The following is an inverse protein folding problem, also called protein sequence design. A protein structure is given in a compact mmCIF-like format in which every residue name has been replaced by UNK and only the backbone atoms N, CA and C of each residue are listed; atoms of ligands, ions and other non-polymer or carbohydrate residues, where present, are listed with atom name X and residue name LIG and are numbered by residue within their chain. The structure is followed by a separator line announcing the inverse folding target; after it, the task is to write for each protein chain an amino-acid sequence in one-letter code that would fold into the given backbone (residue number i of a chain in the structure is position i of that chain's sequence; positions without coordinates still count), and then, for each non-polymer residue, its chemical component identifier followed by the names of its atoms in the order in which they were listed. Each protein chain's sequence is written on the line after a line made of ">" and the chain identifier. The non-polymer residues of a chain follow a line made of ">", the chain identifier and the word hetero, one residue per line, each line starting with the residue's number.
data_IF_900323612107
#
_entry.id   IF_900323612107
#
_cell.length_a   1.000
_cell.length_b   1.000
_cell.length_c   1.000
_cell.angle_alpha   90.00
_cell.angle_beta   90.00
_cell.angle_gamma   90.00
#
_symmetry.space_group_name_H-M   'P 1'
#
loop_
_entity.id
_entity.type
_entity.pdbx_description
1 polymer ?
#
# COMPACT_ATOMS: atom_id res chain seq x y z
N UNK A 1 42.64 -37.80 -34.34
CA UNK A 1 42.27 -37.02 -35.48
C UNK A 1 41.74 -35.80 -35.02
N UNK A 2 42.88 -35.07 -35.23
CA UNK A 2 43.04 -33.53 -34.56
C UNK A 2 41.82 -32.52 -35.52
N UNK A 3 41.30 -31.92 -34.87
CA UNK A 3 40.57 -30.37 -35.62
C UNK A 3 40.66 -29.00 -34.68
N UNK A 4 40.97 -28.15 -35.08
CA UNK A 4 42.26 -27.36 -35.04
C UNK A 4 40.84 -26.06 -34.22
N UNK A 5 41.30 -24.96 -33.72
CA UNK A 5 40.53 -24.11 -33.27
C UNK A 5 40.33 -22.61 -34.59
N UNK A 6 39.31 -22.26 -34.64
CA UNK A 6 38.78 -21.30 -35.78
C UNK A 6 39.42 -19.91 -35.61
N UNK A 7 40.41 -19.24 -36.14
CA UNK A 7 40.94 -17.90 -36.61
C UNK A 7 39.74 -17.31 -36.70
N UNK A 8 38.87 -16.49 -35.93
CA UNK A 8 38.32 -14.77 -36.09
C UNK A 8 39.11 -14.04 -36.35
N UNK A 9 39.28 -13.18 -37.97
CA UNK A 9 40.11 -12.17 -38.61
C UNK A 9 39.27 -10.83 -37.90
N UNK A 10 39.19 -10.20 -37.15
CA UNK A 10 38.59 -9.12 -36.47
C UNK A 10 39.46 -8.27 -37.65
N UNK A 11 39.04 -7.12 -38.76
CA UNK A 11 39.93 -6.35 -38.99
C UNK A 11 40.08 -5.38 -38.55
N UNK A 12 41.48 -4.81 -38.44
CA UNK A 12 41.30 -3.57 -37.36
C UNK A 12 40.90 -2.12 -37.99
N UNK A 13 40.37 -1.19 -36.97
CA UNK A 13 39.31 -0.45 -37.11
C UNK A 13 39.92 0.93 -37.68
N UNK A 14 39.85 1.40 -38.87
CA UNK A 14 40.51 2.54 -39.36
C UNK A 14 40.69 3.39 -38.21
N UNK A 15 42.40 3.76 -38.08
CA UNK A 15 42.56 5.16 -37.19
C UNK A 15 42.29 6.79 -37.97
N UNK A 16 41.29 7.44 -37.49
CA UNK A 16 40.99 8.60 -37.99
C UNK A 16 42.42 9.55 -37.40
N UNK A 17 42.65 9.90 -38.37
CA UNK A 17 43.82 11.30 -38.50
C UNK A 17 43.01 12.17 -37.34
N UNK A 18 43.80 12.67 -36.27
CA UNK A 18 43.36 13.47 -35.51
C UNK A 18 43.56 14.70 -36.56
N UNK A 19 42.27 15.49 -36.84
CA UNK A 19 42.91 16.44 -37.31
C UNK A 19 42.90 17.88 -36.18
N UNK A 20 44.14 17.88 -35.88
CA UNK A 20 44.11 19.26 -34.56
C UNK A 20 43.30 20.32 -34.81
N UNK A 21 42.30 20.80 -34.01
CA UNK A 21 41.93 21.96 -33.91
C UNK A 21 42.39 22.97 -33.68
N UNK A 22 42.28 24.24 -34.21
CA UNK A 22 42.43 25.81 -34.14
C UNK A 22 42.68 26.17 -32.70
N UNK A 23 43.37 26.19 -31.97
CA UNK A 23 43.59 26.70 -30.54
C UNK A 23 42.24 27.43 -30.27
N UNK A 24 41.49 26.58 -29.25
CA UNK A 24 40.34 27.55 -28.57
C UNK A 24 40.75 29.10 -28.44
N UNK A 25 40.36 29.72 -28.20
CA UNK A 25 40.61 31.35 -27.58
C UNK A 25 39.98 31.35 -26.49
N UNK A 26 40.88 31.56 -25.85
CA UNK A 26 40.81 31.84 -24.39
C UNK A 26 39.80 32.30 -23.60
N UNK A 27 38.89 31.52 -23.16
CA UNK A 27 37.69 32.66 -22.85
C UNK A 27 37.82 34.37 -21.70
N UNK A 28 37.41 34.70 -22.51
CA UNK A 28 37.47 36.22 -22.26
C UNK A 28 36.88 36.22 -20.64
N UNK A 29 37.33 37.05 -19.68
CA UNK A 29 37.11 37.11 -18.07
C UNK A 29 35.72 37.73 -18.62
N UNK A 30 34.59 37.06 -18.34
CA UNK A 30 33.33 37.64 -18.32
C UNK A 30 33.34 38.46 -17.25
N UNK A 31 32.79 39.92 -17.46
CA UNK A 31 32.62 40.77 -16.49
C UNK A 31 31.89 39.74 -15.22
N UNK A 32 32.01 39.94 -14.14
CA UNK A 32 30.56 39.90 -13.14
C UNK A 32 29.88 40.52 -13.53
N UNK A 33 28.61 39.89 -13.74
CA UNK A 33 27.33 40.56 -13.52
C UNK A 33 26.98 40.47 -12.35
N UNK A 34 26.48 41.71 -11.99
CA UNK A 34 26.12 42.70 -10.70
C UNK A 34 24.38 41.10 -10.53
N UNK A 35 24.46 40.09 -10.07
CA UNK A 35 23.75 39.60 -9.71
C UNK A 35 23.25 39.64 -8.37
N UNK A 36 21.51 40.07 -8.19
CA UNK A 36 21.14 40.37 -6.87
C UNK A 36 21.46 38.72 -5.78
N UNK A 37 21.89 39.75 -4.93
CA UNK A 37 22.64 39.16 -3.76
C UNK A 37 20.94 38.07 -3.29
N UNK A 38 20.15 38.00 -3.43
CA UNK A 38 19.01 37.60 -2.54
C UNK A 38 18.85 36.08 -3.52
N UNK A 39 18.96 36.35 -4.73
CA UNK A 39 18.63 35.25 -5.65
C UNK A 39 20.06 34.42 -5.97
N UNK A 40 20.95 34.76 -5.65
CA UNK A 40 21.97 34.15 -5.76
C UNK A 40 22.20 33.15 -4.47
N UNK A 41 21.58 33.31 -3.61
CA UNK A 41 21.62 32.82 -2.03
C UNK A 41 20.69 31.44 -2.72
N UNK A 42 19.19 32.18 -2.56
CA UNK A 42 18.31 30.97 -2.77
C UNK A 42 18.29 30.27 -3.82
N UNK A 43 18.98 30.32 -5.18
CA UNK A 43 18.82 29.63 -5.91
C UNK A 43 20.13 28.91 -6.09
N UNK A 44 21.22 29.67 -6.03
CA UNK A 44 22.69 28.98 -5.82
C UNK A 44 23.15 28.02 -4.44
N UNK A 45 22.75 28.25 -3.71
CA UNK A 45 23.24 28.16 -1.99
C UNK A 45 22.00 26.72 -1.75
N UNK A 46 20.96 27.54 -1.86
CA UNK A 46 19.63 26.19 -1.33
C UNK A 46 19.57 24.78 -2.32
N UNK A 47 19.27 25.65 -3.43
CA UNK A 47 18.71 24.53 -4.23
C UNK A 47 19.76 23.55 -5.88
N UNK A 48 21.07 24.25 -5.60
CA UNK A 48 22.12 23.13 -5.96
C UNK A 48 22.86 22.07 -5.23
N UNK A 49 22.60 20.89 -5.89
CA UNK A 49 23.39 20.22 -5.04
C UNK A 49 24.92 20.38 -4.87
N UNK A 50 25.62 20.96 -5.68
CA UNK A 50 26.91 21.47 -6.14
C UNK A 50 27.11 22.32 -5.02
N UNK A 51 26.17 23.16 -4.33
CA UNK A 51 26.30 24.07 -2.82
C UNK A 51 27.37 23.77 -2.48
N UNK A 52 27.96 24.51 -1.31
CA UNK A 52 29.06 24.24 -0.21
C UNK A 52 28.15 23.65 0.71
N UNK A 53 26.86 24.10 0.95
CA UNK A 53 26.18 23.38 2.08
C UNK A 53 25.41 22.40 2.25
N UNK A 54 25.70 21.52 0.76
CA UNK A 54 25.70 19.75 0.79
C UNK A 54 26.95 19.36 1.66
N UNK A 55 28.11 19.85 1.22
CA UNK A 55 29.17 19.64 2.09
C UNK A 55 29.69 20.00 3.80
N UNK A 56 29.00 20.97 4.05
CA UNK A 56 29.19 21.29 4.95
C UNK A 56 27.92 20.25 6.08
N UNK A 57 28.56 20.25 7.86
CA UNK A 57 27.74 20.06 8.47
C UNK A 57 26.50 20.47 8.83
N UNK A 58 25.42 20.19 8.70
CA UNK A 58 24.41 20.99 8.74
C UNK A 58 24.06 20.97 11.12
N UNK A 59 24.58 20.17 11.20
CA UNK A 59 24.57 19.96 12.75
C UNK A 59 25.12 21.40 13.18
N UNK A 60 26.67 22.23 12.42
CA UNK A 60 27.42 23.33 13.02
C UNK A 60 26.71 24.54 12.50
N UNK A 61 25.76 24.36 11.09
CA UNK A 61 25.08 25.47 10.68
C UNK A 61 23.87 26.35 11.41
N UNK A 62 23.02 24.70 11.92
CA UNK A 62 21.51 25.04 12.29
C UNK A 62 21.78 24.92 13.70
N UNK A 63 22.47 25.58 14.77
CA UNK A 63 22.57 25.21 16.29
C UNK A 63 21.55 26.28 17.04
N UNK A 64 21.68 26.20 18.43
CA UNK A 64 21.03 27.18 19.34
C UNK A 64 21.75 28.67 19.16
N UNK A 65 23.03 28.00 18.80
CA UNK A 65 23.98 29.69 18.65
C UNK A 65 23.42 30.40 17.98
N UNK A 66 23.82 29.67 15.86
CA UNK A 66 22.80 30.07 14.87
C UNK A 66 21.94 30.91 15.15
N UNK A 67 20.44 29.74 15.76
CA UNK A 67 19.19 30.88 16.33
C UNK A 67 18.98 31.58 17.27
N UNK A 68 20.17 31.91 18.34
CA UNK A 68 20.37 32.94 18.98
C UNK A 68 20.19 34.41 18.52
N UNK A 69 21.06 34.45 17.18
CA UNK A 69 21.37 35.50 16.58
C UNK A 69 20.55 35.62 15.32
N UNK A 70 19.37 34.86 15.34
CA UNK A 70 18.29 35.51 14.27
C UNK A 70 17.74 36.79 14.69
N UNK A 71 17.02 37.68 14.21
CA UNK A 71 16.26 38.64 14.87
C UNK A 71 14.83 38.22 15.73
N UNK A 72 14.35 38.23 16.80
CA UNK A 72 12.70 38.08 16.94
C UNK A 72 11.65 38.14 16.22
N UNK A 73 11.59 38.86 15.40
CA UNK A 73 10.56 38.77 14.07
C UNK A 73 11.29 36.97 13.43
N UNK A 74 12.34 36.89 13.22
CA UNK A 74 12.80 35.76 12.22
C UNK A 74 12.28 34.36 12.93
N UNK A 75 12.48 34.69 14.26
CA UNK A 75 12.50 33.17 15.39
C UNK A 75 10.91 33.09 15.47
N UNK A 76 9.88 34.40 15.26
CA UNK A 76 8.74 34.37 15.35
C UNK A 76 7.69 33.61 14.08
N UNK A 77 8.90 34.13 12.68
CA UNK A 77 8.54 33.27 11.57
C UNK A 77 8.58 32.02 11.47
N UNK A 78 10.06 31.85 12.08
CA UNK A 78 10.93 30.09 11.84
C UNK A 78 9.53 29.74 12.67
N UNK A 79 8.95 29.81 13.69
CA UNK A 79 8.25 29.07 15.00
C UNK A 79 7.17 28.30 14.20
N UNK A 80 6.89 28.24 13.14
CA UNK A 80 6.13 27.10 12.18
C UNK A 80 6.96 25.62 12.56
N UNK A 81 7.90 25.25 13.06
CA UNK A 81 8.75 23.98 13.51
C UNK A 81 7.55 23.62 14.89
N UNK A 82 6.87 21.94 14.56
CA UNK A 82 6.30 21.80 15.31
C UNK A 82 6.67 21.72 16.76
N UNK A 83 5.81 21.82 17.66
CA UNK A 83 6.29 22.13 19.00
C UNK A 83 6.94 21.02 19.75
N UNK A 84 7.22 19.86 18.78
CA UNK A 84 8.18 18.94 19.20
C UNK A 84 9.68 19.73 18.85
N UNK A 85 10.05 20.41 18.42
CA UNK A 85 11.25 20.59 18.18
C UNK A 85 11.88 21.76 19.54
N UNK A 86 10.93 22.20 20.22
CA UNK A 86 11.55 23.12 21.09
C UNK A 86 11.73 22.48 22.47
N UNK A 87 12.89 22.59 23.36
CA UNK A 87 13.09 21.84 24.81
C UNK A 87 12.05 22.51 25.52
N UNK A 88 10.92 23.10 25.57
CA UNK A 88 10.18 23.11 26.40
C UNK A 88 9.01 22.18 26.09
N UNK A 89 9.10 21.72 24.70
CA UNK A 89 7.81 20.89 25.25
C UNK A 89 8.32 19.53 25.20
N UNK A 90 6.90 18.69 26.22
CA UNK A 90 7.34 17.89 27.12
C UNK A 90 5.99 16.47 26.10
N UNK A 91 6.28 15.93 25.17
CA UNK A 91 5.27 14.93 25.00
C UNK A 91 4.32 14.33 25.92
N UNK A 92 3.47 15.03 25.82
CA UNK A 92 2.23 14.60 27.25
C UNK A 92 1.26 13.49 26.26
N UNK A 93 1.86 12.18 26.79
CA UNK A 93 0.92 11.00 26.31
C UNK A 93 -0.50 10.97 27.09
N UNK A 94 -1.70 10.56 26.97
CA UNK A 94 -2.50 10.44 27.83
C UNK A 94 -3.09 9.28 28.28
N UNK A 95 -2.97 9.34 29.77
CA UNK A 95 -2.19 8.64 30.69
C UNK A 95 -3.53 7.04 30.41
N UNK A 96 -4.45 7.17 29.84
CA UNK A 96 -4.41 6.02 28.80
C UNK A 96 -3.86 5.14 27.51
N UNK A 97 -3.05 5.72 27.64
CA UNK A 97 -2.50 5.38 26.22
C UNK A 97 -1.34 4.24 26.11
N UNK A 98 -1.27 3.08 26.16
CA UNK A 98 -0.42 1.87 26.11
C UNK A 98 0.93 2.27 26.14
N UNK A 99 1.52 2.82 25.53
CA UNK A 99 2.57 3.02 24.82
C UNK A 99 3.58 4.30 26.18
N UNK A 100 2.61 4.43 27.18
CA UNK A 100 3.57 5.25 28.03
C UNK A 100 4.46 4.39 29.00
N UNK A 101 4.43 3.28 28.43
CA UNK A 101 5.41 2.14 29.19
C UNK A 101 6.94 2.16 28.65
N UNK A 102 7.02 2.53 27.12
CA UNK A 102 7.91 2.35 26.65
C UNK A 102 8.84 3.71 25.89
N UNK A 103 9.82 3.55 26.95
CA UNK A 103 10.32 5.22 26.58
C UNK A 103 11.52 5.08 25.26
N UNK A 104 11.16 4.71 24.01
CA UNK A 104 12.20 4.77 22.92
C UNK A 104 12.24 6.15 22.14
N UNK A 105 13.08 7.01 22.24
CA UNK A 105 13.40 8.02 21.62
C UNK A 105 14.11 7.62 20.54
N UNK A 106 12.98 7.94 19.45
CA UNK A 106 13.34 7.90 18.16
C UNK A 106 13.90 9.32 17.75
N UNK A 107 15.26 9.49 17.41
CA UNK A 107 16.28 10.22 16.67
C UNK A 107 15.59 10.54 15.37
N UNK A 108 14.28 11.74 15.30
CA UNK A 108 13.38 12.12 14.18
C UNK A 108 14.72 13.03 12.51
N UNK A 109 15.43 13.39 13.66
CA UNK A 109 16.77 14.53 12.63
C UNK A 109 17.44 13.96 11.61
N UNK A 110 17.96 12.56 11.13
CA UNK A 110 19.05 11.75 10.33
C UNK A 110 18.07 12.19 9.23
N UNK A 111 17.06 11.88 8.77
CA UNK A 111 16.56 12.27 7.35
C UNK A 111 16.44 13.62 6.64
N UNK A 112 16.49 14.41 6.92
CA UNK A 112 16.95 15.81 6.67
C UNK A 112 17.77 16.16 5.70
N UNK A 113 18.90 15.53 5.67
CA UNK A 113 20.39 15.72 4.99
C UNK A 113 20.23 14.43 3.87
N UNK A 114 20.13 13.68 3.93
CA UNK A 114 19.21 12.55 2.89
C UNK A 114 18.82 13.06 1.69
N UNK A 115 17.31 13.95 2.12
CA UNK A 115 16.79 14.36 1.39
C UNK A 115 17.05 15.46 0.47
N UNK A 116 18.13 16.39 1.05
CA UNK A 116 18.85 17.09 -0.18
C UNK A 116 19.92 16.67 -0.65
N UNK A 117 20.43 15.62 -0.27
CA UNK A 117 21.35 14.71 -1.50
C UNK A 117 20.92 14.11 -2.49
N UNK A 118 19.67 14.01 -2.39
CA UNK A 118 18.83 12.76 -3.17
C UNK A 118 17.82 13.59 -4.38
N UNK A 119 18.21 14.97 -4.40
CA UNK A 119 17.70 16.38 -5.19
C UNK A 119 16.35 15.75 -5.04
N UNK A 120 15.87 15.58 -4.37
CA UNK A 120 14.16 15.76 -3.94
C UNK A 120 13.87 17.11 -3.92
N UNK A 121 14.46 17.70 -3.55
CA UNK A 121 13.94 19.51 -3.51
C UNK A 121 14.30 19.82 -4.74
N UNK A 122 14.73 19.72 -5.88
CA UNK A 122 14.73 19.85 -7.10
C UNK A 122 13.70 20.50 -8.01
N UNK A 123 13.92 21.35 -8.87
CA UNK A 123 12.71 21.52 -9.50
C UNK A 123 11.77 20.59 -10.47
N UNK A 124 13.24 19.68 -11.00
CA UNK A 124 12.68 18.63 -11.96
C UNK A 124 12.11 17.65 -10.78
N UNK A 125 12.60 17.36 -9.91
CA UNK A 125 11.76 16.36 -8.83
C UNK A 125 10.23 17.10 -8.40
N UNK A 126 10.28 18.44 -8.04
CA UNK A 126 8.68 18.98 -8.32
C UNK A 126 7.87 19.00 -9.13
N UNK A 127 8.57 19.15 -10.65
CA UNK A 127 7.53 18.64 -11.40
C UNK A 127 6.71 17.08 -11.83
N UNK A 128 7.70 16.25 -11.95
CA UNK A 128 7.60 14.95 -11.52
C UNK A 128 6.56 14.92 -10.96
N UNK A 129 6.52 14.92 -9.58
CA UNK A 129 5.12 14.77 -8.26
C UNK A 129 3.96 15.77 -8.70
N UNK A 130 4.17 16.62 -9.59
CA UNK A 130 2.99 17.28 -9.71
C UNK A 130 2.87 17.04 -10.69
N UNK A 131 3.01 16.33 -11.69
CA UNK A 131 2.62 15.76 -13.44
C UNK A 131 2.30 13.91 -12.46
N UNK A 132 2.83 13.46 -11.48
CA UNK A 132 2.08 12.36 -11.23
C UNK A 132 0.72 12.53 -10.07
N UNK A 133 0.74 13.56 -9.39
CA UNK A 133 -0.59 14.22 -8.58
C UNK A 133 -1.78 14.71 -9.54
N UNK A 134 -1.17 15.36 -10.75
CA UNK A 134 -2.11 15.10 -12.05
C UNK A 134 -2.71 13.82 -12.55
N UNK A 135 -1.88 13.24 -12.76
CA UNK A 135 -2.65 11.92 -13.38
C UNK A 135 -2.95 10.91 -12.43
N UNK A 136 -2.70 10.82 -10.74
CA UNK A 136 -4.02 10.01 -10.23
C UNK A 136 -4.88 11.29 -10.24
N UNK A 137 -5.53 12.35 -10.18
CA UNK A 137 -6.22 12.97 -9.97
C UNK A 137 -6.69 12.81 -11.40
N UNK A 138 -6.76 12.67 -12.66
CA UNK A 138 -7.62 12.76 -13.47
C UNK A 138 -7.97 11.09 -13.70
N UNK A 139 -7.34 10.02 -12.90
CA UNK A 139 -7.24 9.14 -13.07
C UNK A 139 -6.79 8.38 -14.47
N UNK A 140 -5.54 8.85 -14.91
CA UNK A 140 -4.64 8.10 -16.17
C UNK A 140 -3.39 7.70 -15.27
N UNK A 141 -3.07 7.89 -14.34
CA UNK A 141 -2.24 6.97 -13.64
C UNK A 141 -2.21 6.67 -12.35
N UNK A 142 -3.05 5.14 -12.72
CA UNK A 142 -2.94 4.37 -11.33
C UNK A 142 -1.27 3.89 -11.07
N UNK A 143 -0.86 3.50 -10.03
CA UNK A 143 0.18 3.41 -9.78
C UNK A 143 0.08 1.88 -9.82
N UNK A 144 0.65 1.40 -10.70
CA UNK A 144 0.45 -0.55 -10.56
C UNK A 144 1.29 -0.99 -10.05
N UNK A 145 2.40 -0.68 -9.61
CA UNK A 145 3.38 -1.06 -8.90
C UNK A 145 3.36 -1.08 -7.36
N UNK A 146 2.19 -0.74 -6.94
CA UNK A 146 2.53 -1.15 -5.50
C UNK A 146 1.30 -2.34 -4.95
N UNK A 147 1.06 -2.22 -5.93
CA UNK A 147 -0.25 -4.20 -5.65
C UNK A 147 0.17 -5.03 -6.32
N UNK A 148 -0.19 -4.94 -8.02
CA UNK A 148 0.30 -5.64 -9.02
C UNK A 148 1.64 -6.26 -9.07
N UNK A 149 2.60 -5.09 -9.16
CA UNK A 149 3.87 -5.70 -9.33
C UNK A 149 4.54 -6.45 -8.37
N UNK A 150 3.96 -6.06 -6.91
CA UNK A 150 4.18 -6.65 -5.54
C UNK A 150 3.62 -8.35 -5.62
N UNK A 151 2.35 -8.49 -5.95
CA UNK A 151 1.49 -9.54 -6.47
C UNK A 151 2.48 -10.53 -7.34
N UNK A 152 2.41 -9.60 -8.32
CA UNK A 152 3.63 -10.60 -9.90
C UNK A 152 4.78 -11.23 -8.74
N UNK A 153 5.36 -10.45 -8.92
CA UNK A 153 7.05 -10.70 -7.82
C UNK A 153 6.67 -11.83 -6.46
N UNK A 154 5.78 -11.48 -5.57
CA UNK A 154 5.66 -12.43 -4.92
C UNK A 154 4.56 -13.40 -4.81
N UNK A 155 4.09 -13.54 -6.21
CA UNK A 155 3.38 -14.78 -5.90
C UNK A 155 3.92 -16.32 -5.71
N UNK A 156 3.16 -16.62 -4.98
CA UNK A 156 4.20 -18.29 -4.40
C UNK A 156 4.07 -19.20 -5.03
N UNK A 157 5.17 -19.69 -5.12
CA UNK A 157 4.89 -20.86 -6.07
C UNK A 157 4.24 -22.10 -5.97
N UNK A 158 3.45 -22.55 -7.09
CA UNK A 158 2.77 -23.10 -6.87
C UNK A 158 3.15 -24.67 -6.29
N UNK A 159 4.79 -24.85 -5.64
CA UNK A 159 4.57 -25.52 -4.44
C UNK A 159 4.10 -25.93 -3.58
N UNK A 160 3.24 -26.98 -3.57
CA UNK A 160 2.47 -27.47 -2.44
C UNK A 160 2.57 -26.97 -1.33
N UNK A 161 1.82 -26.09 -0.96
CA UNK A 161 1.72 -25.15 0.61
C UNK A 161 2.04 -26.06 1.66
N UNK A 162 3.14 -25.91 2.48
CA UNK A 162 3.65 -26.39 3.16
C UNK A 162 3.11 -25.80 4.62
N UNK A 163 2.23 -26.83 5.54
CA UNK A 163 1.17 -26.65 6.04
C UNK A 163 1.91 -25.94 7.19
N UNK A 164 3.50 -25.61 7.45
CA UNK A 164 4.11 -25.15 8.28
C UNK A 164 3.85 -23.44 8.33
N UNK A 165 3.84 -22.77 7.47
CA UNK A 165 3.37 -21.59 7.23
C UNK A 165 2.62 -20.96 8.15
N UNK A 166 1.04 -21.79 7.93
CA UNK A 166 0.03 -21.19 8.40
C UNK A 166 0.04 -21.05 10.14
N UNK A 167 1.06 -21.69 10.73
CA UNK A 167 0.94 -22.06 12.41
C UNK A 167 -0.13 -23.25 12.43
N UNK A 168 -0.49 -23.26 13.61
CA UNK A 168 -1.49 -24.17 14.87
C UNK A 168 -2.85 -23.02 14.40
N UNK A 169 -2.89 -21.82 13.88
CA UNK A 169 -3.93 -21.08 13.79
C UNK A 169 -4.73 -22.04 11.75
N UNK A 170 -3.70 -22.87 11.51
CA UNK A 170 -4.71 -23.31 10.44
C UNK A 170 -5.39 -24.48 10.67
N UNK A 171 -6.19 -24.91 11.83
CA UNK A 171 -6.64 -25.90 12.30
C UNK A 171 -7.91 -25.38 12.83
N UNK A 172 -8.24 -23.55 13.15
CA UNK A 172 -9.21 -23.23 13.05
C UNK A 172 -9.98 -23.25 12.07
N UNK A 173 -11.28 -23.91 11.86
CA UNK A 173 -12.85 -23.66 11.38
C UNK A 173 -13.23 -22.71 11.17
N UNK A 174 -13.54 -22.01 9.86
CA UNK A 174 -14.81 -21.24 9.86
C UNK A 174 -16.01 -21.34 11.27
N UNK A 175 -16.41 -22.62 11.20
CA UNK A 175 -17.34 -22.54 12.57
C UNK A 175 -16.86 -22.37 13.62
N UNK A 176 -15.41 -22.34 13.64
CA UNK A 176 -14.75 -22.01 15.23
C UNK A 176 -14.83 -20.50 15.22
N UNK A 177 -14.88 -19.49 14.48
CA UNK A 177 -14.92 -18.07 14.18
C UNK A 177 -16.40 -18.01 14.65
N UNK A 178 -17.26 -18.38 13.72
CA UNK A 178 -18.58 -18.54 14.24
C UNK A 178 -19.04 -18.50 15.75
N UNK A 179 -18.84 -19.30 16.26
CA UNK A 179 -18.75 -19.70 17.61
C UNK A 179 -18.42 -19.11 18.59
N UNK A 180 -16.74 -18.39 18.20
CA UNK A 180 -16.36 -16.82 19.23
C UNK A 180 -16.95 -15.49 18.65
N UNK A 181 -17.74 -15.34 18.03
CA UNK A 181 -18.45 -14.51 18.00
C UNK A 181 -17.76 -13.36 16.68
N UNK A 182 -16.24 -13.85 16.17
CA UNK A 182 -15.55 -12.96 15.16
C UNK A 182 -16.41 -12.93 13.89
N UNK A 183 -16.84 -14.23 13.32
CA UNK A 183 -18.05 -14.02 12.66
C UNK A 183 -19.48 -13.77 12.96
N UNK A 184 -20.14 -13.14 12.77
CA UNK A 184 -21.32 -12.25 13.21
C UNK A 184 -22.42 -12.58 12.07
N UNK A 185 -24.25 -12.65 12.70
CA UNK A 185 -24.71 -12.95 11.81
C UNK A 185 -25.67 -11.06 11.26
N UNK A 186 -25.47 -11.54 9.76
CA UNK A 186 -25.69 -10.17 8.89
C UNK A 186 -23.91 -9.66 8.37
N UNK A 187 -23.22 -10.64 8.95
CA UNK A 187 -21.69 -9.79 8.09
C UNK A 187 -21.82 -10.58 6.40
N UNK A 188 -21.15 -9.81 5.92
CA UNK A 188 -21.19 -10.17 4.23
C UNK A 188 -19.49 -10.85 4.26
N UNK A 189 -19.24 -11.61 3.19
CA UNK A 189 -17.91 -12.44 3.22
C UNK A 189 -18.07 -11.73 1.69
N UNK A 190 -16.76 -10.95 1.49
CA UNK A 190 -16.74 -10.46 -0.30
C UNK A 190 -15.76 -11.26 -0.39
N UNK A 191 -15.94 -12.62 -1.37
CA UNK A 191 -14.33 -13.17 -2.25
C UNK A 191 -14.27 -12.25 -3.47
N UNK A 192 -12.67 -12.00 -2.99
CA UNK A 192 -12.08 -11.11 -4.40
C UNK A 192 -11.00 -12.08 -5.16
N UNK A 193 -10.54 -12.35 -5.75
CA UNK A 193 -9.39 -13.09 -6.14
C UNK A 193 -9.19 -13.06 -7.86
N UNK A 194 -7.95 -12.52 -8.26
CA UNK A 194 -7.04 -12.13 -9.53
C UNK A 194 -6.80 -13.62 -9.97
N UNK A 195 -6.84 -14.08 -11.27
CA UNK A 195 -6.61 -15.22 -12.13
C UNK A 195 -5.30 -15.10 -12.99
N UNK A 196 -4.35 -14.85 -12.94
CA UNK A 196 -3.82 -13.74 -14.21
C UNK A 196 -3.66 -15.05 -15.16
N UNK A 197 -3.57 -16.19 -14.81
CA UNK A 197 -3.65 -17.51 -15.56
C UNK A 197 -4.66 -17.18 -16.57
N UNK A 198 -5.91 -17.19 -16.34
CA UNK A 198 -7.00 -16.50 -17.43
C UNK A 198 -7.21 -15.20 -18.09
N UNK A 199 -6.23 -13.83 -16.79
CA UNK A 199 -6.76 -12.62 -16.71
C UNK A 199 -8.28 -12.37 -16.26
N UNK A 200 -8.81 -13.06 -15.66
CA UNK A 200 -10.06 -12.70 -14.44
C UNK A 200 -9.79 -12.62 -13.70
N UNK A 201 -10.85 -10.89 -12.92
CA UNK A 201 -10.88 -10.53 -11.39
C UNK A 201 -12.44 -11.67 -11.12
N UNK A 202 -12.61 -12.69 -10.31
CA UNK A 202 -13.56 -13.09 -9.65
C UNK A 202 -13.86 -12.37 -8.36
N UNK A 203 -14.99 -11.92 -8.42
CA UNK A 203 -15.75 -10.75 -7.52
C UNK A 203 -16.92 -11.20 -6.59
N UNK A 204 -17.25 -11.31 -5.44
CA UNK A 204 -18.53 -12.54 -5.17
C UNK A 204 -18.74 -11.62 -3.54
N UNK A 205 -20.16 -11.24 -3.60
CA UNK A 205 -20.51 -11.11 -2.19
C UNK A 205 -21.32 -11.95 -1.50
N UNK A 206 -21.12 -12.24 -0.64
CA UNK A 206 -21.65 -13.50 -0.20
C UNK A 206 -22.65 -13.40 1.49
N UNK A 207 -23.47 -13.84 1.61
CA UNK A 207 -24.06 -13.61 3.02
C UNK A 207 -24.94 -14.85 3.27
N UNK A 208 -24.83 -14.76 5.11
CA UNK A 208 -25.37 -15.11 6.13
C UNK A 208 -25.19 -16.14 7.13
N UNK A 209 -24.88 -16.21 8.62
CA UNK A 209 -24.39 -17.25 8.86
C UNK A 209 -25.50 -17.20 10.16
N UNK A 210 -25.75 -18.43 10.48
CA UNK A 210 -27.35 -18.52 10.90
C UNK A 210 -26.54 -18.79 12.12
N UNK A 211 -26.89 -17.53 13.19
CA UNK A 211 -26.16 -17.59 14.77
C UNK A 211 -26.98 -19.21 15.66
N UNK A 212 -27.85 -19.09 15.06
CA UNK A 212 -28.56 -20.83 16.16
C UNK A 212 -27.72 -21.94 15.85
N UNK A 213 -27.40 -22.24 14.88
CA UNK A 213 -27.21 -23.89 14.45
C UNK A 213 -25.58 -23.54 14.18
N UNK A 214 -25.02 -22.60 14.06
CA UNK A 214 -23.17 -21.94 13.75
C UNK A 214 -22.72 -22.81 12.52
N UNK A 215 -23.60 -23.26 11.90
CA UNK A 215 -23.61 -23.51 10.54
C UNK A 215 -23.00 -22.31 9.56
N UNK A 216 -22.61 -22.37 8.91
CA UNK A 216 -22.41 -21.04 7.81
C UNK A 216 -23.12 -21.42 6.45
N UNK A 217 -24.26 -20.84 6.26
CA UNK A 217 -25.01 -20.95 5.36
C UNK A 217 -25.43 -19.91 4.09
N UNK A 218 -24.35 -20.03 3.53
CA UNK A 218 -24.45 -18.92 2.48
C UNK A 218 -24.78 -19.00 1.47
N UNK A 219 -25.23 -17.44 1.00
CA UNK A 219 -26.31 -17.33 -0.31
C UNK A 219 -25.23 -16.68 -1.00
N UNK A 220 -25.98 -17.37 -2.54
CA UNK A 220 -24.95 -16.74 -3.64
C UNK A 220 -25.69 -16.84 -5.19
N UNK A 221 -25.58 -15.08 -5.80
CA UNK A 221 -26.34 -15.13 -7.16
C UNK A 221 -25.61 -15.72 -7.98
N UNK A 222 -26.33 -16.33 -8.68
CA UNK A 222 -25.70 -17.46 -10.22
C UNK A 222 -25.31 -16.27 -10.67
N UNK A 223 -24.04 -16.62 -11.92
CA UNK A 223 -23.35 -16.12 -12.93
C UNK A 223 -22.07 -15.37 -12.24
N UNK A 224 -22.41 -14.27 -13.34
CA UNK A 224 -21.10 -13.07 -12.77
C UNK A 224 -21.35 -12.17 -11.72
N UNK A 225 -22.40 -12.05 -11.95
CA UNK A 225 -23.14 -11.10 -10.63
C UNK A 225 -22.60 -10.55 -9.34
N UNK A 226 -21.77 -9.77 -9.28
CA UNK A 226 -20.85 -9.33 -8.29
C UNK A 226 -21.68 -9.11 -6.63
N UNK A 227 -22.53 -8.54 -7.10
CA UNK A 227 -23.04 -7.62 -5.82
C UNK A 227 -24.69 -8.77 -5.30
N UNK A 228 -24.83 -9.05 -4.25
CA UNK A 228 -26.35 -9.43 -3.18
C UNK A 228 -27.24 -8.94 -3.97
N UNK A 229 -28.55 -9.58 -4.18
CA UNK A 229 -29.98 -8.49 -4.20
C UNK A 229 -29.67 -7.85 -3.14
N UNK A 230 -30.27 -6.42 -2.94
CA UNK A 230 -30.75 -5.00 -2.41
C UNK A 230 -31.97 -5.67 -0.96
N UNK A 231 -32.52 -6.55 -0.64
CA UNK A 231 -33.50 -7.04 -0.04
C UNK A 231 -32.56 -8.12 0.68
N UNK A 232 -31.54 -8.38 0.26
CA UNK A 232 -30.90 -9.50 1.53
C UNK A 232 -29.97 -8.48 2.22
N UNK A 233 -29.21 -7.24 1.40
CA UNK A 233 -28.70 -6.26 2.12
C UNK A 233 -29.17 -5.33 3.50
N UNK A 234 -30.30 -5.75 3.60
CA UNK A 234 -30.89 -5.17 4.93
C UNK A 234 -30.93 -5.58 5.67
N UNK A 235 -30.69 -4.84 7.31
CA UNK A 235 -31.28 -5.26 8.37
C UNK A 235 -32.72 -6.47 8.44
N UNK A 236 -32.42 -7.71 8.86
CA UNK A 236 -33.54 -8.64 9.11
C UNK A 236 -33.84 -9.21 7.63
N UNK A 237 -32.79 -9.62 6.80
CA UNK A 237 -33.34 -9.84 5.29
C UNK A 237 -34.11 -11.03 5.79
N UNK A 238 -35.38 -10.54 4.52
CA UNK A 238 -36.09 -11.67 3.85
C UNK A 238 -35.65 -13.15 3.21
N UNK A 239 -36.40 -13.82 3.13
CA UNK A 239 -36.44 -15.42 2.69
C UNK A 239 -35.77 -14.64 1.36
N UNK A 240 -34.26 -15.95 1.22
CA UNK A 240 -34.08 -15.76 -0.35
C UNK A 240 -34.98 -16.13 -1.52
N UNK A 241 -35.14 -15.20 -2.32
CA UNK A 241 -36.13 -15.97 -3.36
C UNK A 241 -35.05 -16.24 -4.55
N UNK A 242 -35.43 -17.05 -5.30
CA UNK A 242 -35.01 -17.38 -6.61
C UNK A 242 -34.41 -16.19 -7.76
N UNK A 243 -33.25 -16.06 -8.43
CA UNK A 243 -32.32 -17.49 -8.59
C UNK A 243 -31.41 -17.83 -7.03
N UNK A 244 -31.20 -16.87 -6.22
CA UNK A 244 -30.55 -17.20 -4.94
C UNK A 244 -30.30 -18.36 -4.88
N UNK A 245 -28.71 -18.96 -4.78
CA UNK A 245 -28.70 -20.50 -4.46
C UNK A 245 -28.15 -20.53 -2.72
N UNK A 246 -28.39 -21.61 -2.26
CA UNK A 246 -28.02 -21.65 -0.61
C UNK A 246 -27.03 -23.07 -0.74
N UNK A 247 -25.86 -22.62 0.42
CA UNK A 247 -25.05 -23.29 0.35
C UNK A 247 -24.70 -24.07 1.60
N UNK A 248 -24.38 -25.03 2.35
CA UNK A 248 -23.78 -25.11 3.85
C UNK A 248 -22.20 -25.45 3.51
N UNK A 249 -21.23 -24.30 3.81
CA UNK A 249 -20.07 -24.46 4.45
C UNK A 249 -19.29 -24.71 5.51
N UNK A 250 -18.44 -25.76 5.30
CA UNK A 250 -17.45 -25.91 6.68
C UNK A 250 -16.22 -25.60 6.80
N UNK A 251 -15.27 -24.99 5.59
CA UNK A 251 -14.60 -24.78 5.40
C UNK A 251 -13.92 -23.52 4.22
N UNK A 252 -13.37 -22.54 3.99
CA UNK A 252 -13.36 -21.67 3.10
C UNK A 252 -12.90 -22.42 2.31
N UNK A 253 -12.10 -23.11 1.73
CA UNK A 253 -11.53 -23.54 0.55
C UNK A 253 -13.00 -24.28 -0.52
N UNK A 254 -13.78 -25.02 0.42
CA UNK A 254 -15.10 -25.57 0.38
C UNK A 254 -16.37 -24.14 -0.40
N UNK A 255 -16.34 -23.17 0.53
CA UNK A 255 -16.28 -21.78 0.11
C UNK A 255 -15.99 -21.10 -1.45
N UNK A 256 -14.88 -21.40 -1.44
CA UNK A 256 -14.16 -20.72 -2.83
C UNK A 256 -14.14 -21.59 -3.84
N UNK A 257 -14.29 -22.76 -3.93
CA UNK A 257 -14.44 -23.94 -4.53
C UNK A 257 -16.15 -23.99 -5.07
N UNK A 258 -17.16 -24.12 -3.77
CA UNK A 258 -18.52 -23.45 -4.49
C UNK A 258 -18.53 -22.50 -4.93
N UNK A 259 -18.03 -20.93 -4.90
CA UNK A 259 -17.99 -19.82 -5.75
C UNK A 259 -17.83 -20.10 -7.18
N UNK A 260 -16.76 -20.95 -7.27
CA UNK A 260 -15.68 -21.01 -8.82
C UNK A 260 -16.96 -21.50 -9.54
N UNK A 261 -16.93 -22.74 -8.54
CA UNK A 261 -18.37 -23.53 -9.57
C UNK A 261 -19.54 -22.93 -9.83
N UNK A 262 -20.32 -21.50 -9.38
CA UNK A 262 -21.13 -21.40 -9.42
C UNK A 262 -20.61 -19.92 -10.73
N UNK A 263 -19.63 -19.61 -10.44
CA UNK A 263 -18.67 -18.81 -11.44
C UNK A 263 -18.78 -18.83 -13.19
N UNK A 264 -18.69 -20.60 -12.80
CA UNK A 264 -18.63 -21.24 -13.98
C UNK A 264 -16.89 -21.33 -14.13
N UNK A 265 -16.09 -21.38 -13.12
CA UNK A 265 -14.43 -21.62 -13.76
C UNK A 265 -14.13 -23.31 -13.42
N UNK A 266 -13.22 -23.56 -14.71
CA UNK A 266 -12.93 -24.91 -14.27
C UNK A 266 -11.99 -25.67 -13.15
N UNK A 267 -11.76 -27.12 -12.68
CA UNK A 267 -11.18 -27.09 -11.86
C UNK A 267 -9.85 -26.74 -11.66
N UNK A 268 -10.14 -27.66 -13.30
CA UNK A 268 -8.24 -27.77 -13.45
C UNK A 268 -7.73 -26.15 -13.47
N UNK A 269 -8.01 -24.98 -13.53
CA UNK A 269 -7.59 -23.93 -14.09
C UNK A 269 -7.70 -23.11 -12.84
N UNK A 270 -8.07 -23.38 -11.75
CA UNK A 270 -8.07 -22.88 -10.00
C UNK A 270 -7.18 -22.88 -9.31
N UNK A 271 -6.58 -21.66 -8.80
CA UNK A 271 -4.99 -21.63 -8.28
C UNK A 271 -5.41 -22.23 -6.83
N UNK A 272 -3.88 -22.79 -6.35
CA UNK A 272 -3.47 -23.23 -5.19
C UNK A 272 -3.38 -23.08 -3.87
N UNK A 273 -4.24 -22.02 -3.98
CA UNK A 273 -3.77 -20.80 -2.98
C UNK A 273 -4.48 -20.91 -1.37
N UNK A 274 -3.90 -20.05 -0.36
CA UNK A 274 -4.78 -19.96 0.79
C UNK A 274 -5.82 -19.25 0.89
N UNK A 275 -7.33 -19.86 0.69
CA UNK A 275 -8.75 -19.25 0.37
C UNK A 275 -9.24 -18.05 1.79
N UNK A 276 -8.25 -18.55 2.65
CA UNK A 276 -8.50 -17.58 3.78
C UNK A 276 -7.87 -16.04 3.97
N UNK A 277 -7.21 -15.94 2.61
CA UNK A 277 -6.75 -14.46 2.44
C UNK A 277 -7.52 -14.09 1.40
N UNK A 278 -8.29 -14.77 0.52
CA UNK A 278 -9.28 -14.03 -0.78
C UNK A 278 -10.58 -13.43 0.08
N UNK A 279 -11.08 -13.85 1.25
CA UNK A 279 -12.39 -13.48 2.00
C UNK A 279 -12.23 -12.28 2.30
N UNK A 280 -12.82 -10.80 2.37
CA UNK A 280 -12.82 -9.81 3.37
C UNK A 280 -14.15 -10.07 4.17
N UNK A 281 -14.20 -9.36 5.01
CA UNK A 281 -15.59 -9.46 6.49
C UNK A 281 -16.32 -7.94 5.99
N UNK A 282 -17.24 -7.98 5.56
CA UNK A 282 -17.98 -6.62 5.79
C UNK A 282 -19.25 -6.54 6.71
N UNK A 283 -19.21 -5.52 8.11
CA UNK A 283 -20.10 -5.65 9.05
C UNK A 283 -20.56 -4.21 9.44
N UNK A 284 -21.62 -4.28 9.86
CA UNK A 284 -22.03 -3.31 10.33
C UNK A 284 -21.67 -2.39 11.12
N UNK A 285 -21.86 -1.02 10.89
CA UNK A 285 -21.05 0.27 12.11
C UNK A 285 -21.72 -0.65 13.56
N UNK A 286 -21.38 -0.65 14.57
CA UNK A 286 -21.66 -1.15 15.68
C UNK A 286 -23.14 -0.29 16.37
N UNK A 287 -23.07 1.19 15.83
CA UNK A 287 -24.06 1.83 16.54
C UNK A 287 -25.50 2.20 14.82
N UNK A 288 -25.78 0.59 15.09
CA UNK A 288 -26.89 0.79 14.17
C UNK A 288 -28.07 1.29 14.03
N UNK A 289 -28.05 2.49 14.82
CA UNK A 289 -29.53 2.91 14.70
C UNK A 289 -29.50 4.24 13.58
N UNK A 290 -28.08 4.78 13.01
CA UNK A 290 -28.30 5.47 11.85
C UNK A 290 -28.21 5.10 10.30
N UNK A 291 -28.40 3.88 10.45
CA UNK A 291 -28.22 2.92 8.78
C UNK A 291 -29.26 3.34 8.03
N UNK A 292 -30.27 3.57 8.15
CA UNK A 292 -30.93 3.81 7.33
C UNK A 292 -31.06 5.04 6.30
N UNK A 293 -30.25 5.66 6.21
CA UNK A 293 -29.68 6.73 5.35
C UNK A 293 -29.05 5.90 4.27
N UNK A 294 -28.42 4.87 4.00
CA UNK A 294 -27.39 4.54 3.11
C UNK A 294 -27.59 3.60 2.18
N UNK A 295 -29.42 3.69 1.62
CA UNK A 295 -29.59 2.80 0.39
C UNK A 295 -29.07 2.75 -0.92
N UNK A 296 -28.21 3.25 -1.10
CA UNK A 296 -27.12 3.38 -2.32
C UNK A 296 -25.69 3.04 -1.68
N UNK A 297 -25.60 2.73 -0.49
CA UNK A 297 -23.98 2.24 -0.57
C UNK A 297 -23.83 0.94 -0.31
N UNK A 298 -22.81 0.74 -0.52
CA UNK A 298 -22.49 -0.74 -1.45
C UNK A 298 -21.94 -1.56 -0.30
N UNK A 299 -22.41 -2.64 -0.47
CA UNK A 299 -22.63 -3.73 0.58
C UNK A 299 -23.84 -3.60 1.90
N UNK A 300 -24.89 -2.28 1.79
CA UNK A 300 -25.90 -1.62 2.30
C UNK A 300 -25.51 -0.83 3.41
N UNK A 301 -23.86 -0.30 3.29
CA UNK A 301 -23.34 0.72 4.18
C UNK A 301 -22.85 -0.07 5.29
N UNK A 302 -22.08 -1.50 5.23
CA UNK A 302 -21.33 -2.38 6.03
C UNK A 302 -19.80 -1.52 5.53
N UNK A 303 -19.36 -1.62 6.79
CA UNK A 303 -17.72 -1.66 6.94
C UNK A 303 -16.74 -2.47 6.64
N UNK A 304 -15.40 -2.73 6.06
CA UNK A 304 -14.42 -3.43 5.78
C UNK A 304 -13.59 -3.87 7.41
N UNK A 305 -14.23 -4.94 7.74
CA UNK A 305 -13.52 -5.16 9.06
C UNK A 305 -12.25 -6.01 8.83
N UNK A 306 -12.17 -6.52 7.69
CA UNK A 306 -10.30 -7.26 7.34
C UNK A 306 -10.78 -8.49 6.60
N UNK A 307 -10.05 -9.47 6.40
CA UNK A 307 -9.45 -10.47 5.87
C UNK A 307 -9.94 -11.37 6.38
N UNK A 308 -10.11 -12.75 6.85
CA UNK A 308 -10.50 -13.92 7.18
C UNK A 308 -8.95 -14.30 7.90
N UNK A 309 -8.07 -14.05 7.04
CA UNK A 309 -6.74 -14.83 7.23
C UNK A 309 -6.48 -14.29 8.38
N UNK A 310 -6.43 -12.68 8.69
CA UNK A 310 -6.34 -11.70 9.74
C UNK A 310 -7.17 -11.66 11.20
N UNK A 311 -8.50 -11.79 10.85
CA UNK A 311 -9.24 -12.03 12.14
C UNK A 311 -8.58 -13.37 12.24
N UNK A 312 -8.70 -14.87 11.94
CA UNK A 312 -8.66 -15.61 12.25
C UNK A 312 -7.10 -15.48 13.12
N UNK A 313 -6.13 -14.81 12.88
CA UNK A 313 -4.80 -14.83 13.58
C UNK A 313 -4.99 -14.18 14.79
N UNK A 314 -5.45 -13.12 14.46
CA UNK A 314 -6.10 -12.43 16.44
C UNK A 314 -6.84 -13.28 17.36
N UNK A 315 -7.86 -13.78 16.98
CA UNK A 315 -8.36 -14.92 17.59
C UNK A 315 -7.82 -15.87 17.92
N UNK A 316 -6.63 -16.26 17.17
CA UNK A 316 -5.75 -17.76 17.67
C UNK A 316 -4.58 -17.04 19.01
N UNK A 317 -4.51 -15.25 18.76
CA UNK A 317 -3.28 -15.20 19.79
C UNK A 317 -4.10 -14.81 21.33
N UNK A 318 -5.57 -14.38 21.04
CA UNK A 318 -6.35 -14.18 22.13
C UNK A 318 -6.74 -15.51 23.18
N UNK A 319 -6.47 -16.54 22.56
CA UNK A 319 -6.50 -17.77 23.35
C UNK A 319 -5.63 -18.55 24.74
#
# INVERSE_FOLDING_TARGET
>A
MADAPRRSNRKPKPTQREVIPAAEPVPAKRKAKDVDPDAYVQHFMLQNPKSRLTKMNIYDLINANSWNMLSPDSQSRLALLPPTAFFSFQPSIGSDHPAATDSTNVDFNVSGTDHLFSDWLSDAHAEKVKKYEEGIRDGSLAAPWKNEVWERDNEEPITQSSPTRAGEAAELKLVDLAKSSVLRQGDILVYKRHFTNLGILVEKDVIKIDARTHNLTVLLEPGTTRDLPAQLLMPGPCDPSEPTRTMTITSPTQLESGLLDVYGVDRTKRPNGNAWKSFTVWRWPGDALETHLAENARRGGREDHGTLFYLRACHYEDR
#
